data_IF_707524621558
#
_entry.id   IF_707524621558
#
_cell.length_a   1.000
_cell.length_b   1.000
_cell.length_c   1.000
_cell.angle_alpha   90.00
_cell.angle_beta   90.00
_cell.angle_gamma   90.00
#
_symmetry.space_group_name_H-M   'P 1'
#
loop_
_entity.id
_entity.type
_entity.pdbx_description
1 polymer ?
#
# COMPACT_ATOMS: atom_id res chain seq x y z
N UNK A 1 -16.05 1.00 3.59
CA UNK A 1 -16.30 -0.41 5.10
C UNK A 1 -16.46 -0.20 6.17
N UNK A 2 -16.99 -0.23 7.46
CA UNK A 2 -16.59 0.10 8.53
C UNK A 2 -14.82 -0.78 9.16
N UNK A 3 -15.03 -2.36 8.27
CA UNK A 3 -14.04 -2.94 9.12
C UNK A 3 -12.79 -2.39 8.54
N UNK A 4 -12.17 -2.14 7.37
CA UNK A 4 -10.73 -1.48 7.01
C UNK A 4 -10.56 -0.10 7.83
N UNK A 5 -11.80 0.75 7.78
CA UNK A 5 -11.47 2.00 8.86
C UNK A 5 -10.76 1.56 10.31
N UNK A 6 -11.55 0.56 11.15
CA UNK A 6 -11.50 0.19 12.43
C UNK A 6 -9.82 -0.30 12.48
N UNK A 7 -9.35 -1.27 11.15
CA UNK A 7 -7.93 -1.56 11.33
C UNK A 7 -7.02 -0.89 10.67
N UNK A 8 -7.02 0.32 9.86
CA UNK A 8 -5.98 1.49 9.54
C UNK A 8 -6.13 2.37 11.16
N UNK A 9 -6.99 2.38 11.71
CA UNK A 9 -6.80 3.69 12.32
C UNK A 9 -5.70 3.62 13.12
N UNK A 10 -5.21 2.66 14.29
CA UNK A 10 -4.02 2.33 14.85
C UNK A 10 -2.75 2.29 13.96
N UNK A 11 -2.76 1.75 12.39
CA UNK A 11 -2.01 1.92 11.38
C UNK A 11 -1.61 3.41 11.15
N UNK A 12 -2.67 4.13 10.72
CA UNK A 12 -2.11 5.65 10.84
C UNK A 12 -1.43 6.43 12.30
N UNK A 13 -2.12 5.87 13.39
CA UNK A 13 -1.46 6.94 14.24
C UNK A 13 -0.52 6.60 14.66
N UNK A 14 0.82 5.22 14.14
CA UNK A 14 1.93 5.24 13.94
C UNK A 14 2.73 6.02 12.99
N UNK A 15 1.97 6.13 11.54
CA UNK A 15 2.74 6.88 10.98
C UNK A 15 2.73 7.61 10.65
N UNK A 16 1.90 8.93 11.51
CA UNK A 16 1.25 10.08 12.26
C UNK A 16 2.89 10.10 12.79
N UNK A 17 3.77 9.89 13.51
CA UNK A 17 5.18 10.28 14.52
C UNK A 17 6.35 10.00 13.26
N UNK A 18 5.80 9.60 11.95
CA UNK A 18 7.21 9.43 10.91
C UNK A 18 6.71 10.50 10.24
N UNK A 19 5.46 10.92 9.76
CA UNK A 19 4.97 12.03 9.13
C UNK A 19 3.74 12.74 9.56
N UNK A 20 4.13 13.79 10.63
CA UNK A 20 3.39 14.33 10.93
C UNK A 20 2.66 15.38 10.60
N UNK A 21 1.26 15.51 10.22
CA UNK A 21 0.21 16.45 9.39
C UNK A 21 0.00 15.64 8.25
N UNK A 22 0.52 14.26 8.07
CA UNK A 22 -0.21 13.87 6.68
C UNK A 22 -1.49 13.34 6.92
N UNK A 23 -2.45 13.87 5.94
CA UNK A 23 -3.82 13.16 6.00
C UNK A 23 -3.94 12.04 5.19
N UNK A 24 -4.79 11.01 6.00
CA UNK A 24 -4.69 9.58 5.38
C UNK A 24 -6.31 9.01 5.56
N UNK A 25 -6.52 9.34 3.97
CA UNK A 25 -7.82 8.50 3.96
C UNK A 25 -8.07 7.33 2.91
N UNK A 26 -9.07 6.54 3.24
CA UNK A 26 -9.26 5.03 3.17
C UNK A 26 -10.85 5.74 2.21
N UNK A 27 -10.47 4.86 0.59
CA UNK A 27 -11.82 4.66 -0.42
C UNK A 27 -11.48 2.95 -0.59
N UNK A 28 -12.65 2.38 -0.08
CA UNK A 28 -12.94 1.11 -0.70
C UNK A 28 -13.76 1.09 -2.37
N UNK A 29 -12.92 0.54 -3.03
CA UNK A 29 -13.18 0.44 -4.59
C UNK A 29 -13.92 -0.66 -4.49
N UNK A 30 -15.44 -1.32 -5.24
CA UNK A 30 -16.70 -2.04 -5.20
C UNK A 30 -16.06 -2.66 -6.51
N UNK A 31 -15.30 -3.57 -6.22
CA UNK A 31 -14.73 -4.30 -7.72
C UNK A 31 -14.33 -6.03 -7.39
N UNK A 32 -14.94 -7.19 -6.63
CA UNK A 32 -14.61 -7.62 -6.00
C UNK A 32 -13.99 -8.54 -6.83
N UNK A 33 -13.22 -8.03 -8.35
CA UNK A 33 -12.40 -9.29 -9.22
C UNK A 33 -11.20 -8.70 -9.15
N UNK A 34 -11.26 -7.88 -8.65
CA UNK A 34 -9.73 -6.91 -8.20
C UNK A 34 -9.21 -6.94 -6.71
N UNK A 35 -7.81 -7.92 -6.91
CA UNK A 35 -7.07 -8.12 -5.82
C UNK A 35 -6.06 -7.12 -5.78
N UNK A 36 -6.66 -5.79 -4.88
CA UNK A 36 -5.36 -4.40 -5.34
C UNK A 36 -5.72 -3.49 -3.95
N UNK A 37 -4.63 -2.94 -4.00
CA UNK A 37 -4.76 -1.62 -2.98
C UNK A 37 -3.69 -0.46 -3.63
N UNK A 38 -3.44 0.53 -3.33
CA UNK A 38 -2.57 1.61 -3.73
C UNK A 38 -2.54 3.00 -3.19
N UNK A 39 -1.90 3.38 -2.88
CA UNK A 39 -1.56 4.71 -2.40
C UNK A 39 -1.14 6.16 -3.07
N UNK A 40 -2.13 6.80 -3.03
CA UNK A 40 -1.65 8.14 -4.40
C UNK A 40 -1.37 9.25 -3.60
N UNK A 41 -0.46 10.13 -4.06
CA UNK A 41 0.06 11.34 -3.66
C UNK A 41 -1.04 12.19 -2.30
N UNK A 42 -1.21 12.79 -1.84
CA UNK A 42 -1.58 13.68 -0.80
C UNK A 42 -2.78 12.65 0.23
N UNK A 43 -1.97 11.13 0.51
CA UNK A 43 -2.64 10.75 1.81
C UNK A 43 -3.60 9.69 1.50
N UNK A 44 -4.07 9.35 -0.06
CA UNK A 44 -5.29 8.70 -0.28
C UNK A 44 -4.69 7.52 -0.79
N UNK A 45 -5.52 6.49 0.25
CA UNK A 45 -5.61 5.00 0.05
C UNK A 45 -6.33 4.33 -0.62
N UNK A 46 -6.73 3.35 -1.79
CA UNK A 46 -7.73 3.23 -2.42
C UNK A 46 -7.70 1.93 -2.07
N UNK A 47 -8.47 0.81 -1.53
CA UNK A 47 -8.69 -0.20 -1.38
C UNK A 47 -9.51 -1.54 -2.66
N UNK A 48 -9.48 -2.46 -3.29
CA UNK A 48 -10.36 -3.46 -4.11
C UNK A 48 -11.11 -4.05 -2.77
N UNK A 49 -12.68 -3.70 -3.00
CA UNK A 49 -13.54 -5.30 -2.37
C UNK A 49 -12.22 -6.24 -2.68
N UNK A 50 -12.12 -6.94 -3.72
CA UNK A 50 -11.71 -8.25 -3.67
C UNK A 50 -9.95 -8.55 -2.51
N UNK A 51 -9.63 -7.94 -2.44
CA UNK A 51 -8.70 -7.47 -1.33
C UNK A 51 -8.77 -7.77 -0.53
N UNK A 52 -10.10 -7.21 0.35
CA UNK A 52 -10.59 -7.55 1.16
C UNK A 52 -11.27 -9.05 1.96
N UNK A 53 -11.95 -9.09 0.48
CA UNK A 53 -12.41 -10.80 0.79
C UNK A 53 -11.20 -11.49 0.83
N UNK A 54 -10.13 -11.76 -0.32
CA UNK A 54 -8.69 -12.72 -0.21
C UNK A 54 -8.35 -12.53 1.29
N UNK A 55 -8.08 -11.69 2.17
CA UNK A 55 -7.76 -11.22 3.51
C UNK A 55 -8.55 -12.41 4.01
N UNK A 56 -8.06 -13.69 4.70
CA UNK A 56 -8.53 -14.70 5.72
C UNK A 56 -9.11 -13.26 7.30
N UNK A 57 -8.23 -13.41 7.56
CA UNK A 57 -8.10 -12.42 9.13
C UNK A 57 -7.75 -10.59 8.73
N UNK A 58 -7.80 -10.32 9.75
CA UNK A 58 -7.41 -8.88 10.00
C UNK A 58 -5.99 -8.38 10.11
N UNK A 59 -5.42 -9.58 10.49
CA UNK A 59 -3.79 -9.34 10.43
C UNK A 59 -3.19 -9.27 8.90
N UNK A 60 -3.90 -10.17 8.11
CA UNK A 60 -3.37 -10.02 6.62
C UNK A 60 -3.95 -8.61 5.92
N UNK A 61 -4.84 -8.11 6.61
CA UNK A 61 -5.38 -7.05 5.98
C UNK A 61 -4.56 -5.97 6.36
N UNK A 62 -4.40 -5.75 7.83
CA UNK A 62 -3.44 -5.09 8.29
C UNK A 62 -2.17 -4.84 8.24
N UNK A 63 -1.35 -6.06 7.72
CA UNK A 63 0.04 -5.72 6.79
C UNK A 63 -0.38 -5.37 5.32
N UNK A 64 -1.25 -5.37 4.67
CA UNK A 64 -1.41 -5.08 3.04
C UNK A 64 -1.43 -3.32 3.84
N UNK A 65 -2.53 -3.01 4.16
CA UNK A 65 -2.36 -1.34 4.43
C UNK A 65 -1.72 -1.05 5.36
N UNK A 66 -1.06 -1.62 6.21
CA UNK A 66 0.53 -0.85 6.50
C UNK A 66 1.81 -0.79 5.63
N UNK A 67 1.44 -1.82 4.80
CA UNK A 67 2.83 -0.95 3.74
C UNK A 67 2.48 -0.17 2.76
N UNK A 68 1.08 0.11 2.19
CA UNK A 68 0.54 0.88 1.40
C UNK A 68 0.65 2.34 2.42
N UNK A 69 0.65 2.63 3.54
CA UNK A 69 1.00 3.95 4.60
C UNK A 69 2.54 3.65 4.31
N UNK A 70 2.92 2.93 4.49
CA UNK A 70 4.31 3.11 4.35
C UNK A 70 5.12 3.46 2.92
N UNK A 71 4.36 3.49 1.98
CA UNK A 71 4.35 4.32 0.42
C UNK A 71 3.90 5.42 0.68
N UNK A 72 2.59 6.08 1.43
CA UNK A 72 2.74 7.18 1.78
C UNK A 72 3.87 8.02 2.47
N UNK A 73 3.79 7.57 3.67
CA UNK A 73 5.21 7.49 4.23
C UNK A 73 6.72 7.88 3.44
N UNK A 74 6.65 7.15 3.35
CA UNK A 74 7.98 7.35 2.12
C UNK A 74 8.08 8.10 0.50
N UNK A 75 6.67 9.05 0.44
CA UNK A 75 6.49 9.54 -0.42
C UNK A 75 6.50 8.73 -1.70
N UNK A 76 6.66 7.66 -1.67
CA UNK A 76 6.95 6.82 -3.45
C UNK A 76 6.10 7.16 -4.25
N UNK A 77 5.04 7.37 -4.58
CA UNK A 77 3.66 7.77 -5.21
C UNK A 77 4.42 9.43 -5.35
N UNK A 78 4.69 9.76 -4.86
CA UNK A 78 4.81 11.65 -5.08
C UNK A 78 6.25 11.51 -6.06
N UNK A 79 7.26 10.57 -5.26
CA UNK A 79 8.44 10.56 -6.16
C UNK A 79 8.26 10.16 -7.52
N UNK A 80 7.59 9.16 -7.63
CA UNK A 80 7.33 8.17 -8.99
C UNK A 80 6.54 9.74 -9.82
N UNK A 81 5.84 9.97 -9.78
CA UNK A 81 5.35 11.34 -10.52
C UNK A 81 5.93 12.41 -10.36
N UNK A 82 6.76 12.77 -9.47
CA UNK A 82 7.84 13.77 -10.14
C UNK A 82 8.78 13.17 -11.14
N UNK A 83 8.93 12.29 -11.36
CA UNK A 83 9.97 11.81 -12.35
C UNK A 83 9.49 11.52 -13.02
N UNK A 84 7.86 10.93 -13.81
CA UNK A 84 7.56 10.92 -14.93
C UNK A 84 7.32 12.31 -15.54
N UNK A 85 6.80 13.05 -14.32
CA UNK A 85 5.56 14.34 -15.30
C UNK A 85 6.49 15.55 -14.72
N UNK A 86 7.33 15.93 -14.04
CA UNK A 86 8.39 16.93 -13.37
C UNK A 86 7.26 17.33 -11.73
N UNK A 87 8.48 18.18 -11.46
CA UNK A 87 7.76 19.06 -10.21
C UNK A 87 6.88 20.08 -10.30
N UNK A 88 6.64 20.59 -11.23
CA UNK A 88 5.34 21.32 -12.06
C UNK A 88 3.83 20.45 -11.73
N UNK A 89 4.04 19.24 -11.99
CA UNK A 89 2.43 18.50 -11.76
C UNK A 89 2.37 18.30 -10.33
N UNK A 90 2.82 18.02 -9.90
CA UNK A 90 3.20 17.92 -8.36
C UNK A 90 2.66 19.66 -7.27
N UNK A 91 3.17 20.50 -7.83
CA UNK A 91 2.77 21.62 -7.74
C UNK A 91 1.17 22.28 -7.72
N UNK A 92 0.84 21.52 -8.73
CA UNK A 92 -0.49 22.07 -9.37
C UNK A 92 -1.28 20.99 -8.35
N UNK A 93 -1.11 19.83 -8.21
CA UNK A 93 -2.11 19.02 -7.00
C UNK A 93 -1.79 19.48 -6.46
N UNK A 94 -0.97 19.85 -5.48
CA UNK A 94 -1.22 20.36 -3.83
C UNK A 94 -1.63 21.33 -3.75
N UNK A 95 -1.16 22.56 -4.80
CA UNK A 95 -1.82 23.99 -4.60
C UNK A 95 -3.63 24.33 -5.01
N UNK A 96 -4.60 23.05 -5.78
CA UNK A 96 -5.02 22.87 -6.09
C UNK A 96 -5.78 24.03 -7.03
N UNK A 97 -4.90 24.48 -7.64
CA UNK A 97 -4.92 25.32 -9.01
C UNK A 97 -5.82 24.57 -9.64
N UNK A 98 -6.94 25.39 -10.06
CA UNK A 98 -7.29 25.22 -11.48
C UNK A 98 -6.60 24.81 -12.85
N UNK A 99 -5.77 23.76 -13.04
CA UNK A 99 -5.08 23.16 -14.04
C UNK A 99 -5.41 23.25 -15.57
N UNK A 100 -6.02 24.30 -15.71
CA UNK A 100 -6.63 24.62 -17.29
C UNK A 100 -6.08 24.30 -18.63
N UNK A 101 -4.79 24.74 -18.22
CA UNK A 101 -3.73 24.16 -19.36
C UNK A 101 -2.80 22.39 -18.57
N UNK A 102 -3.61 22.08 -17.68
CA UNK A 102 -2.79 20.93 -17.18
C UNK A 102 -4.24 19.74 -17.00
N UNK A 103 -5.44 20.21 -17.45
CA UNK A 103 -5.99 19.05 -17.42
C UNK A 103 -5.54 17.44 -17.01
N UNK A 104 -4.86 17.32 -16.30
CA UNK A 104 -4.77 15.95 -15.87
C UNK A 104 -5.79 15.30 -15.32
N UNK A 105 -6.31 14.23 -16.21
CA UNK A 105 -7.54 13.75 -15.21
C UNK A 105 -7.05 12.75 -13.90
N UNK A 106 -7.28 13.34 -13.12
CA UNK A 106 -6.92 12.51 -11.46
C UNK A 106 -7.45 10.89 -11.79
N UNK A 107 -8.63 10.79 -12.25
CA UNK A 107 -8.72 8.98 -12.36
C UNK A 107 -7.48 8.44 -13.05
N UNK A 108 -7.35 9.24 -14.41
CA UNK A 108 -6.25 8.63 -15.59
C UNK A 108 -4.48 8.66 -14.20
N UNK A 109 -4.54 9.76 -13.11
CA UNK A 109 -3.28 9.17 -12.31
C UNK A 109 -3.13 8.19 -11.70
N UNK A 110 -4.71 8.71 -10.94
CA UNK A 110 -5.20 6.93 -10.10
C UNK A 110 -4.53 5.75 -10.51
N UNK A 111 -5.38 5.94 -11.58
CA UNK A 111 -5.52 4.41 -12.80
C UNK A 111 -3.68 3.63 -13.28
N UNK A 112 -2.81 5.11 -13.26
CA UNK A 112 -1.47 5.04 -13.59
C UNK A 112 -0.44 4.63 -12.37
N UNK A 113 -1.04 4.86 -11.27
CA UNK A 113 -0.38 4.97 -10.00
C UNK A 113 -1.04 3.54 -9.32
N UNK A 114 -2.37 2.91 -9.61
CA UNK A 114 -2.94 1.59 -9.25
C UNK A 114 -1.86 0.15 -9.80
N UNK A 115 -1.41 0.39 -11.40
CA UNK A 115 -0.61 -0.37 -11.82
C UNK A 115 0.84 -0.06 -11.85
N UNK A 116 1.38 0.73 -11.28
CA UNK A 116 2.90 1.63 -10.87
C UNK A 116 3.71 0.27 -10.71
N UNK A 117 4.76 0.20 -10.82
CA UNK A 117 5.45 -0.40 -10.11
C UNK A 117 7.12 -0.13 -9.26
N UNK A 118 6.77 -0.30 -7.90
CA UNK A 118 8.16 0.46 -7.32
C UNK A 118 9.50 -0.05 -7.38
N UNK A 119 10.51 0.76 -7.00
CA UNK A 119 11.96 -0.09 -6.90
C UNK A 119 11.52 -0.80 -5.78
N UNK A 120 13.03 -1.77 -6.03
CA UNK A 120 13.17 -2.59 -4.77
C UNK A 120 13.14 -1.82 -3.07
N UNK A 121 14.04 -0.31 -3.36
CA UNK A 121 14.45 -0.04 -2.29
C UNK A 121 12.98 0.66 -1.84
N UNK A 122 12.19 0.76 -2.77
CA UNK A 122 10.79 1.24 -2.10
C UNK A 122 10.54 0.93 -1.44
N UNK A 123 9.66 -0.75 -2.15
CA UNK A 123 9.23 -1.47 -1.20
C UNK A 123 9.75 -2.45 -0.38
N UNK A 124 11.30 -2.56 0.04
CA UNK A 124 11.78 -3.15 1.38
C UNK A 124 11.93 -1.36 2.17
N UNK A 125 11.29 -0.12 2.00
CA UNK A 125 11.16 0.77 2.86
C UNK A 125 9.69 0.67 3.38
N UNK A 126 8.68 0.43 2.41
CA UNK A 126 7.42 0.27 2.77
C UNK A 126 7.09 -1.17 3.79
N UNK A 127 7.74 -1.72 3.34
CA UNK A 127 8.03 -3.27 3.89
C UNK A 127 8.65 -3.00 6.16
N UNK A 128 9.76 -2.20 6.55
CA UNK A 128 9.94 -1.48 7.52
C UNK A 128 8.79 -0.98 7.97
N UNK A 129 8.12 0.16 7.08
CA UNK A 129 6.94 0.96 7.58
C UNK A 129 5.99 0.11 8.24
N UNK A 130 5.74 -0.72 7.06
CA UNK A 130 4.55 -1.57 7.55
C UNK A 130 4.82 -2.71 8.67
N UNK A 131 5.56 -3.10 8.26
CA UNK A 131 6.20 -4.46 9.86
C UNK A 131 6.20 -3.49 11.21
N UNK A 132 6.61 -2.22 11.32
CA UNK A 132 6.67 -1.79 12.11
C UNK A 132 5.06 -0.98 12.37
N UNK A 133 4.78 -0.86 11.75
CA UNK A 133 3.05 0.26 12.43
C UNK A 133 2.16 -1.25 12.70
N UNK A 134 2.51 -2.47 12.20
CA UNK A 134 1.74 -3.52 12.58
C UNK A 134 2.42 -4.24 14.24
N UNK A 135 3.24 -4.44 13.71
CA UNK A 135 3.94 -4.62 15.73
C UNK A 135 3.48 -3.50 16.67
N UNK A 136 3.45 -2.67 16.37
CA UNK A 136 3.10 -1.48 17.09
C UNK A 136 1.78 -1.39 17.72
N UNK A 137 0.91 -1.54 16.32
CA UNK A 137 -0.98 -1.63 16.59
C UNK A 137 -0.83 -3.16 17.36
N UNK A 138 -0.32 -3.74 17.67
CA UNK A 138 -1.22 -5.04 18.15
C UNK A 138 -1.28 -6.18 16.92
N UNK A 139 -1.33 -6.39 16.13
CA UNK A 139 -1.58 -7.08 14.97
C UNK A 139 -0.12 -8.19 14.79
N UNK A 140 -0.59 -9.41 14.19
CA UNK A 140 0.41 -10.31 14.12
C UNK A 140 0.94 -10.24 12.95
N UNK A 141 2.52 -9.99 13.29
CA UNK A 141 3.62 -9.69 12.36
C UNK A 141 3.40 -10.40 11.18
N UNK A 142 3.58 -11.54 11.20
CA UNK A 142 3.34 -12.81 10.40
C UNK A 142 2.29 -12.54 8.91
N UNK A 143 0.98 -11.61 9.21
CA UNK A 143 0.29 -11.06 8.35
C UNK A 143 0.39 -11.30 7.01
N UNK A 144 1.17 -10.10 6.46
CA UNK A 144 1.67 -9.67 5.19
C UNK A 144 2.62 -11.17 4.59
N UNK A 145 3.11 -11.66 5.24
CA UNK A 145 3.76 -13.04 4.86
C UNK A 145 2.92 -14.01 4.24
N UNK A 146 2.33 -14.47 5.28
CA UNK A 146 0.74 -15.25 4.57
C UNK A 146 -0.15 -14.88 3.59
N UNK A 147 -0.32 -13.30 3.42
CA UNK A 147 -1.33 -12.91 2.88
C UNK A 147 -0.43 -13.15 1.45
N UNK A 148 0.90 -12.76 1.02
CA UNK A 148 1.76 -12.88 0.11
C UNK A 148 2.25 -14.05 -0.25
N UNK A 149 2.26 -15.08 0.46
CA UNK A 149 2.33 -16.59 0.39
C UNK A 149 1.44 -17.30 -0.52
N UNK A 150 0.26 -16.91 0.39
CA UNK A 150 -1.40 -17.24 -0.17
C UNK A 150 -1.96 -17.11 -1.81
N UNK A 151 -1.16 -15.51 -1.74
CA UNK A 151 -1.51 -15.30 -3.25
C UNK A 151 -0.29 -15.82 -4.03
N UNK A 152 0.73 -15.90 -3.59
CA UNK A 152 1.69 -17.03 -4.62
C UNK A 152 1.20 -17.85 -5.10
N UNK A 153 0.47 -18.98 -3.77
CA UNK A 153 0.04 -20.42 -4.31
C UNK A 153 -1.04 -20.02 -5.11
N UNK A 154 -1.90 -19.26 -5.41
CA UNK A 154 -3.00 -18.76 -6.69
C UNK A 154 -2.29 -18.49 -8.12
N UNK A 155 -1.18 -18.50 -8.03
CA UNK A 155 -0.69 -17.79 -9.44
C UNK A 155 -0.82 -19.13 -9.97
N UNK A 156 -1.17 -19.70 -10.01
CA UNK A 156 -0.98 -21.51 -10.72
C UNK A 156 -2.46 -21.63 -11.29
N UNK A 157 -3.56 -20.84 -11.09
CA UNK A 157 -4.67 -21.17 -11.45
C UNK A 157 -5.79 -20.52 -11.75
N UNK A 158 -5.72 -19.05 -12.04
CA UNK A 158 -6.51 -18.10 -11.98
C UNK A 158 -5.53 -16.85 -12.60
N UNK A 159 -5.36 -16.38 -13.79
CA UNK A 159 -4.45 -15.20 -13.05
C UNK A 159 -4.65 -13.74 -13.13
N UNK A 160 -5.95 -13.83 -13.45
CA UNK A 160 -6.53 -12.24 -13.11
C UNK A 160 -6.56 -10.99 -12.40
N UNK A 161 -6.88 -11.91 -10.87
CA UNK A 161 -7.51 -10.67 -9.92
C UNK A 161 -6.44 -10.58 -9.41
N UNK A 162 -5.22 -11.05 -8.92
CA UNK A 162 -3.96 -11.36 -7.96
C UNK A 162 -2.77 -10.54 -9.26
N UNK A 163 -2.72 -10.59 -10.39
CA UNK A 163 -1.66 -9.77 -11.20
C UNK A 163 -1.34 -8.82 -11.38
N UNK A 164 -1.82 -7.92 -10.59
CA UNK A 164 -2.18 -6.44 -10.54
C UNK A 164 -1.53 -5.98 -9.26
N UNK A 165 -1.82 -6.49 -8.09
CA UNK A 165 -0.89 -6.37 -6.86
C UNK A 165 0.22 -6.88 -7.34
N UNK A 166 0.68 -8.01 -7.77
CA UNK A 166 1.86 -8.69 -8.08
C UNK A 166 2.86 -7.60 -9.06
N UNK A 167 2.14 -7.09 -10.27
CA UNK A 167 2.59 -6.29 -11.14
C UNK A 167 3.11 -4.72 -10.39
N UNK A 168 2.71 -4.50 -9.24
CA UNK A 168 2.99 -2.78 -8.13
C UNK A 168 3.88 -3.57 -7.47
N UNK A 169 3.55 -4.44 -6.89
CA UNK A 169 4.53 -5.14 -5.66
C UNK A 169 4.41 -6.14 -5.94
N UNK A 170 5.87 -6.61 -6.15
CA UNK A 170 6.42 -8.40 -6.09
C UNK A 170 6.53 -8.63 -5.03
N UNK A 171 5.78 -9.19 -4.85
CA UNK A 171 6.40 -10.50 -3.65
C UNK A 171 7.49 -11.56 -4.16
N UNK A 172 7.99 -11.14 -4.25
CA UNK A 172 9.85 -11.83 -4.44
C UNK A 172 9.92 -12.54 -3.34
N UNK A 173 10.55 -14.32 -3.31
CA UNK A 173 11.09 -14.81 -2.17
C UNK A 173 12.48 -14.13 -1.17
N UNK A 174 12.79 -13.05 -2.36
CA UNK A 174 13.57 -12.15 -0.86
C UNK A 174 12.66 -11.23 -0.47
N UNK A 175 11.78 -10.78 -0.45
CA UNK A 175 11.29 -9.48 0.03
C UNK A 175 10.35 -10.86 0.73
N UNK A 176 9.55 -11.78 0.66
CA UNK A 176 9.49 -12.45 1.78
C UNK A 176 10.34 -13.15 3.16
N UNK A 177 11.47 -13.41 2.51
CA UNK A 177 12.90 -13.70 3.72
C UNK A 177 13.39 -12.69 4.23
N UNK A 178 13.37 -11.51 3.72
CA UNK A 178 13.66 -9.62 4.61
C UNK A 178 12.76 -9.78 5.07
N UNK A 179 11.63 -9.81 5.12
CA UNK A 179 10.35 -9.56 6.40
C UNK A 179 10.46 -10.42 7.61
N UNK A 180 10.28 -11.64 6.72
CA UNK A 180 11.00 -12.88 8.39
C UNK A 180 11.63 -12.62 9.25
N UNK A 181 13.03 -12.25 8.22
CA UNK A 181 14.38 -11.55 9.20
C UNK A 181 14.14 -10.54 10.15
N UNK A 182 13.15 -9.60 9.65
CA UNK A 182 12.71 -8.36 10.75
C UNK A 182 11.63 -8.72 11.59
N UNK A 183 10.78 -9.89 11.00
CA UNK A 183 10.20 -10.29 12.39
C UNK A 183 10.69 -10.86 13.51
N UNK A 184 11.98 -12.01 13.23
CA UNK A 184 12.55 -12.46 13.95
C UNK A 184 13.41 -11.71 15.28
N UNK A 185 14.35 -10.47 14.28
CA UNK A 185 14.71 -9.72 15.21
C UNK A 185 14.32 -8.16 15.82
N UNK A 186 12.72 -8.42 15.46
CA UNK A 186 11.79 -7.37 16.53
C UNK A 186 11.49 -8.03 18.14
N UNK A 187 11.64 -9.21 17.63
CA UNK A 187 11.60 -10.14 19.72
C UNK A 187 10.45 -10.37 19.55
N UNK A 188 9.57 -10.25 18.45
CA UNK A 188 7.93 -10.03 18.66
C UNK A 188 7.54 -11.38 18.28
N UNK A 189 6.86 -11.99 19.71
CA UNK A 189 6.31 -13.40 19.39
C UNK A 189 5.07 -13.55 18.60
N UNK A 190 5.59 -14.31 17.64
CA UNK A 190 4.03 -14.85 16.80
C UNK A 190 3.11 -15.68 17.29
#
# INVERSE_FOLDING_TARGET
CIRDRRIAAPLVERAQVDRPGATYRFTVLDDPAQVNAFAVPGGFLYVYSGLIIAAEDEAELAGVLAHEIGHIVGRHSANQLASQFGIQLLSAIALGEEASEYAVDIAQIAAQLSSARFSRDDERQADRYGLRYVVESGYDSTGLVRFFEKLSALEGGKRTSVETLFSSHPATEERIRDIEVMIERSGVAT
#
